data_IF_439465613707
#
_entry.id   IF_439465613707
#
_cell.length_a   1.000
_cell.length_b   1.000
_cell.length_c   1.000
_cell.angle_alpha   90.00
_cell.angle_beta   90.00
_cell.angle_gamma   90.00
#
_symmetry.space_group_name_H-M   'P 1'
#
loop_
_entity.id
_entity.type
_entity.pdbx_description
1 polymer ?
#
# COMPACT_ATOMS: atom_id res chain seq x y z
N UNK A 1 -61.48 4.26 16.69
CA UNK A 1 -60.38 4.67 15.93
C UNK A 1 -59.86 3.64 15.49
N UNK A 2 -59.43 3.79 14.38
CA UNK A 2 -58.91 2.15 13.28
C UNK A 2 -57.22 1.57 13.40
N UNK A 3 -57.40 0.76 14.59
CA UNK A 3 -56.46 0.24 15.21
C UNK A 3 -55.21 -0.19 14.34
N UNK A 4 -55.43 -0.72 13.04
CA UNK A 4 -54.90 -1.25 12.07
C UNK A 4 -53.96 -0.26 11.22
N UNK A 5 -54.30 1.62 11.46
CA UNK A 5 -53.01 2.50 10.95
C UNK A 5 -52.12 2.55 11.79
N UNK A 6 -52.19 2.33 13.52
CA UNK A 6 -51.12 2.32 14.56
C UNK A 6 -50.35 1.37 14.17
N UNK A 7 -50.55 0.05 14.03
CA UNK A 7 -49.58 -0.82 13.97
C UNK A 7 -48.46 -0.86 12.91
N UNK A 8 -49.14 -0.34 11.51
CA UNK A 8 -49.05 -0.31 10.47
C UNK A 8 -47.68 0.66 10.53
N UNK A 9 -48.04 2.06 10.82
CA UNK A 9 -47.05 2.82 11.62
C UNK A 9 -45.72 2.64 12.29
N UNK A 10 -46.18 1.51 13.48
CA UNK A 10 -45.33 1.45 14.14
C UNK A 10 -44.30 -0.01 13.25
N UNK A 11 -45.05 -0.60 12.73
CA UNK A 11 -43.84 -1.41 11.96
C UNK A 11 -43.03 -1.00 10.87
N UNK A 12 -43.07 0.52 10.18
CA UNK A 12 -42.91 0.87 9.09
C UNK A 12 -41.52 2.05 10.04
N UNK A 13 -41.43 2.48 11.66
CA UNK A 13 -40.95 3.08 12.18
C UNK A 13 -39.45 1.94 12.33
N UNK A 14 -39.94 0.69 13.14
CA UNK A 14 -39.51 -0.33 13.43
C UNK A 14 -38.57 -0.24 11.98
N UNK A 15 -39.06 -0.92 10.82
CA UNK A 15 -38.15 -2.02 9.51
C UNK A 15 -37.48 -0.32 9.42
N UNK A 16 -37.80 0.88 9.59
CA UNK A 16 -36.80 2.01 9.18
C UNK A 16 -35.28 2.44 10.37
N UNK A 17 -35.84 2.12 11.02
CA UNK A 17 -34.85 1.59 12.53
C UNK A 17 -33.94 0.70 12.67
N UNK A 18 -34.40 -0.33 12.10
CA UNK A 18 -33.53 -1.77 12.17
C UNK A 18 -32.87 -1.56 11.03
N UNK A 19 -33.12 -1.01 9.41
CA UNK A 19 -32.32 -0.71 8.22
C UNK A 19 -31.38 0.14 8.40
N UNK A 20 -31.74 0.89 9.05
CA UNK A 20 -30.32 2.14 9.58
C UNK A 20 -29.68 1.78 10.52
N UNK A 21 -29.81 1.17 11.33
CA UNK A 21 -29.21 0.17 12.39
C UNK A 21 -27.77 -0.84 11.83
N UNK A 22 -28.77 -1.32 10.38
CA UNK A 22 -27.90 -2.59 9.72
C UNK A 22 -26.83 -1.74 9.24
N UNK A 23 -26.93 -0.40 7.90
CA UNK A 23 -26.14 0.19 7.29
C UNK A 23 -25.15 0.59 8.15
N UNK A 24 -25.21 1.38 9.68
CA UNK A 24 -24.02 1.80 10.34
C UNK A 24 -23.55 0.45 11.06
N UNK A 25 -23.92 -0.51 10.97
CA UNK A 25 -22.87 -1.68 11.39
C UNK A 25 -22.15 -2.74 10.41
N UNK A 26 -22.99 -2.27 8.92
CA UNK A 26 -21.64 -2.39 7.88
C UNK A 26 -21.01 -1.58 7.54
N UNK A 27 -21.03 -0.11 7.42
CA UNK A 27 -20.02 0.50 7.14
C UNK A 27 -18.75 0.78 8.45
N UNK A 28 -18.86 0.73 9.76
CA UNK A 28 -18.65 -0.08 10.65
C UNK A 28 -17.96 -0.63 10.67
N UNK A 29 -18.43 -2.17 10.24
CA UNK A 29 -17.67 -3.58 9.80
C UNK A 29 -16.76 -3.15 8.49
N UNK A 30 -16.70 -2.55 7.48
CA UNK A 30 -15.65 -2.20 6.64
C UNK A 30 -14.72 -1.46 6.70
N UNK A 31 -15.29 -0.46 7.35
CA UNK A 31 -14.18 0.71 7.97
C UNK A 31 -13.04 -0.03 8.85
N UNK A 32 -13.03 -0.99 10.09
CA UNK A 32 -12.39 -1.43 10.67
C UNK A 32 -11.57 -2.98 9.62
N UNK A 33 -12.49 -3.18 8.64
CA UNK A 33 -11.43 -4.28 8.23
C UNK A 33 -10.64 -3.57 7.38
N UNK A 34 -11.16 -2.81 6.27
CA UNK A 34 -9.78 -1.67 6.04
C UNK A 34 -8.66 -0.98 6.50
N UNK A 35 -9.02 -0.68 7.96
CA UNK A 35 -8.10 -0.19 8.99
C UNK A 35 -7.20 -1.67 9.12
N UNK A 36 -7.82 -2.81 9.56
CA UNK A 36 -7.02 -3.80 9.94
C UNK A 36 -5.70 -4.19 8.74
N UNK A 37 -6.73 -4.11 7.66
CA UNK A 37 -5.88 -4.34 6.35
C UNK A 37 -4.76 -3.95 5.97
N UNK A 38 -5.01 -2.31 6.24
CA UNK A 38 -3.71 -1.28 6.15
C UNK A 38 -2.86 -2.06 7.43
N UNK A 39 -3.04 -1.95 8.38
CA UNK A 39 -2.09 -2.16 9.65
C UNK A 39 -1.40 -4.06 9.17
N UNK A 40 -1.92 -4.78 8.49
CA UNK A 40 -1.26 -5.99 8.37
C UNK A 40 -0.41 -5.92 6.82
N UNK A 41 -1.10 -4.93 6.04
CA UNK A 41 -0.07 -4.76 4.93
C UNK A 41 0.64 -4.15 4.42
N UNK A 42 0.84 -2.97 5.32
CA UNK A 42 1.83 -1.76 4.75
C UNK A 42 2.92 -1.52 6.27
N UNK A 43 4.29 -1.16 6.17
CA UNK A 43 4.58 -1.63 7.19
C UNK A 43 4.60 -2.85 8.46
N UNK A 44 4.77 -3.49 8.22
CA UNK A 44 4.68 -4.77 8.88
C UNK A 44 6.29 -5.02 9.41
N UNK A 45 6.05 -5.61 11.00
CA UNK A 45 7.67 -5.56 11.27
C UNK A 45 8.59 -6.32 10.56
N UNK A 46 8.41 -7.33 9.63
CA UNK A 46 9.01 -8.48 8.62
C UNK A 46 9.55 -7.20 7.76
N UNK A 47 8.05 -6.89 7.22
CA UNK A 47 8.49 -6.00 5.70
C UNK A 47 9.35 -4.65 6.45
N UNK A 48 9.54 -4.22 7.64
CA UNK A 48 10.48 -2.97 7.59
C UNK A 48 11.86 -3.21 7.58
N UNK A 49 12.31 -4.97 8.59
CA UNK A 49 13.61 -5.39 8.26
C UNK A 49 13.70 -5.57 6.89
N UNK A 50 13.19 -6.70 6.28
CA UNK A 50 13.35 -7.22 4.64
C UNK A 50 13.96 -5.54 3.84
N UNK A 51 13.25 -4.43 4.10
CA UNK A 51 13.43 -3.10 3.75
C UNK A 51 14.40 -2.45 3.90
N UNK A 52 14.65 -2.61 5.64
CA UNK A 52 16.52 -2.50 6.14
C UNK A 52 17.53 -3.07 5.21
N UNK A 53 17.24 -4.51 5.38
CA UNK A 53 18.25 -5.44 4.95
C UNK A 53 18.90 -5.12 3.54
N UNK A 54 17.66 -4.61 2.36
CA UNK A 54 17.62 -4.49 1.06
C UNK A 54 17.82 -3.01 0.87
N UNK A 55 18.16 -2.05 1.99
CA UNK A 55 18.54 -0.47 1.69
C UNK A 55 20.63 -0.92 1.60
N UNK A 56 20.73 -2.10 2.85
CA UNK A 56 22.20 -1.92 3.19
C UNK A 56 22.72 -2.92 1.97
N UNK A 57 22.31 -3.25 1.56
CA UNK A 57 22.59 -4.33 0.85
C UNK A 57 22.69 -3.59 -0.71
N UNK A 58 22.15 -2.93 -1.33
CA UNK A 58 21.99 -1.91 -2.15
C UNK A 58 22.83 -0.96 -2.04
N UNK A 59 23.29 -0.12 -1.09
CA UNK A 59 24.26 0.68 -0.52
C UNK A 59 25.80 0.40 -0.64
N UNK A 60 25.76 -0.96 -0.53
CA UNK A 60 26.99 -2.13 -0.37
C UNK A 60 27.40 -2.10 -1.76
N UNK A 61 26.50 -2.65 -2.46
CA UNK A 61 26.60 -3.05 -4.12
C UNK A 61 27.27 -1.34 -5.19
N UNK A 62 25.95 -0.63 -4.93
CA UNK A 62 26.13 0.71 -5.27
C UNK A 62 26.50 2.03 -5.28
N UNK A 63 27.14 1.84 -3.89
CA UNK A 63 27.48 3.14 -2.73
C UNK A 63 26.52 3.61 -2.39
N UNK A 64 26.31 5.47 -2.61
CA UNK A 64 24.83 6.04 -1.67
C UNK A 64 23.97 5.44 -3.19
N UNK A 65 22.96 5.58 -2.86
CA UNK A 65 21.39 5.40 -3.43
C UNK A 65 21.34 5.39 -4.90
N UNK A 66 21.85 6.68 -4.97
CA UNK A 66 22.12 7.92 -6.23
C UNK A 66 22.68 6.72 -7.89
N UNK A 67 23.47 5.95 -7.50
CA UNK A 67 23.80 5.16 -8.96
C UNK A 67 22.98 4.20 -8.91
N UNK A 68 22.35 3.33 -8.25
CA UNK A 68 21.35 2.51 -8.81
C UNK A 68 19.78 2.79 -9.09
N UNK A 69 19.79 4.16 -9.16
CA UNK A 69 18.80 4.87 -9.62
C UNK A 69 18.69 5.35 -10.98
N UNK A 70 20.03 5.51 -11.18
CA UNK A 70 20.53 5.70 -12.76
C UNK A 70 19.98 4.35 -13.86
N UNK A 71 20.12 3.58 -12.79
CA UNK A 71 19.80 1.91 -13.92
C UNK A 71 18.24 1.84 -13.73
N UNK A 72 17.42 2.71 -12.95
CA UNK A 72 16.15 2.46 -12.81
C UNK A 72 15.20 3.05 -13.96
N UNK A 73 14.03 2.74 -14.54
CA UNK A 73 12.99 3.09 -14.59
C UNK A 73 12.66 4.51 -14.44
N UNK A 74 11.87 5.58 -15.25
CA UNK A 74 11.77 6.63 -14.53
C UNK A 74 10.30 7.18 -15.06
N UNK A 75 9.26 7.19 -14.78
CA UNK A 75 8.11 7.12 -14.46
C UNK A 75 7.78 8.67 -14.83
N UNK A 76 8.26 9.31 -13.90
CA UNK A 76 8.40 10.77 -13.63
C UNK A 76 9.09 11.68 -13.35
N UNK A 77 9.39 12.86 -13.24
CA UNK A 77 10.00 14.05 -12.52
C UNK A 77 10.28 13.02 -10.84
N UNK A 78 11.52 12.81 -10.57
CA UNK A 78 11.90 12.10 -9.37
C UNK A 78 11.78 11.19 -8.92
N UNK A 79 10.94 10.28 -9.68
CA UNK A 79 10.35 9.01 -8.96
C UNK A 79 11.16 8.09 -10.26
N UNK A 80 11.45 6.71 -9.13
CA UNK A 80 12.36 6.19 -10.50
C UNK A 80 11.91 4.53 -9.54
N UNK A 81 11.48 3.72 -10.74
CA UNK A 81 10.78 2.85 -10.53
C UNK A 81 12.21 1.34 -11.14
N UNK A 82 13.05 1.04 -9.87
CA UNK A 82 14.03 -0.17 -9.93
C UNK A 82 13.19 -1.69 -10.01
N UNK A 83 13.70 -2.19 -10.91
CA UNK A 83 13.62 -3.79 -10.87
C UNK A 83 14.66 -4.38 -10.54
N UNK A 84 14.60 -5.12 -9.63
CA UNK A 84 15.76 -6.25 -9.00
C UNK A 84 16.00 -7.13 -10.35
N UNK A 85 17.61 -6.66 -10.70
CA UNK A 85 18.15 -7.49 -12.26
C UNK A 85 19.77 -7.91 -11.61
N UNK A 86 19.88 -8.62 -11.66
CA UNK A 86 21.72 -8.78 -11.54
C UNK A 86 22.01 -10.10 -10.37
N UNK A 87 22.94 -10.54 -10.53
CA UNK A 87 23.33 -12.09 -9.90
C UNK A 87 23.00 -12.02 -8.45
N UNK A 88 24.12 -11.26 -7.60
CA UNK A 88 24.27 -10.96 -6.43
C UNK A 88 22.90 -10.37 -5.67
N UNK A 89 21.95 -9.62 -6.92
CA UNK A 89 20.40 -8.94 -6.14
C UNK A 89 19.71 -9.95 -6.51
N UNK A 90 19.81 -11.42 -7.20
CA UNK A 90 18.39 -11.78 -7.13
C UNK A 90 18.42 -12.36 -5.81
N UNK A 91 19.15 -12.23 -4.79
CA UNK A 91 19.09 -12.99 -3.87
C UNK A 91 18.37 -12.18 -2.95
N UNK A 92 17.96 -11.35 -3.09
CA UNK A 92 16.86 -10.04 -2.20
C UNK A 92 15.61 -10.88 -2.90
N UNK A 93 15.49 -10.64 -4.25
CA UNK A 93 14.81 -11.04 -4.90
C UNK A 93 13.83 -12.62 -4.62
N UNK A 94 14.59 -13.59 -4.17
CA UNK A 94 14.70 -14.89 -3.78
C UNK A 94 13.89 -15.49 -2.25
N UNK A 95 15.06 -14.33 -1.82
CA UNK A 95 14.78 -14.52 -0.02
C UNK A 95 14.17 -13.54 0.49
N UNK A 96 13.68 -12.77 -0.14
CA UNK A 96 13.21 -11.58 0.78
C UNK A 96 11.69 -11.08 0.16
N UNK A 97 11.94 -11.82 -1.26
CA UNK A 97 10.11 -11.97 -2.28
C UNK A 97 10.09 -10.23 -2.67
N UNK A 98 11.08 -9.52 -2.69
CA UNK A 98 10.93 -8.18 -3.35
C UNK A 98 10.49 -8.41 -5.15
N UNK A 99 9.86 -7.70 -5.28
CA UNK A 99 8.90 -7.43 -6.09
C UNK A 99 9.95 -6.41 -7.05
N UNK A 100 9.74 -4.51 -6.78
CA UNK A 100 10.44 -3.64 -7.38
C UNK A 100 10.56 -2.86 -6.18
N UNK A 101 11.25 -1.95 -6.29
CA UNK A 101 11.91 -0.81 -5.58
C UNK A 101 11.42 0.60 -6.46
N UNK A 102 10.94 1.55 -5.43
CA UNK A 102 10.33 2.97 -5.86
C UNK A 102 11.45 3.97 -5.00
N UNK A 103 12.02 4.56 -5.72
CA UNK A 103 12.69 6.24 -5.32
C UNK A 103 11.45 7.33 -5.85
N UNK A 104 10.97 8.04 -4.48
CA UNK A 104 10.11 8.77 -4.59
C UNK A 104 10.07 9.91 -3.42
N UNK A 105 9.47 11.28 -3.70
CA UNK A 105 8.75 11.74 -2.89
C UNK A 105 7.25 11.57 -3.00
N UNK A 106 6.65 11.11 -1.66
CA UNK A 106 5.17 10.84 -1.51
C UNK A 106 4.25 12.05 -2.19
N UNK A 107 4.86 13.61 -1.44
CA UNK A 107 4.02 14.54 -1.68
C UNK A 107 4.33 14.83 -3.16
N UNK A 108 5.51 14.87 -3.90
CA UNK A 108 4.86 14.99 -5.35
C UNK A 108 4.53 14.21 -6.40
N UNK A 109 4.91 12.80 -6.07
CA UNK A 109 4.07 12.14 -6.91
C UNK A 109 1.80 12.10 -6.53
N UNK A 110 1.62 12.50 -4.98
CA UNK A 110 0.04 12.60 -4.88
C UNK A 110 -0.43 13.90 -5.70
N UNK A 111 0.77 15.16 -6.31
CA UNK A 111 0.25 16.08 -6.31
C UNK A 111 0.35 16.26 -8.18
N UNK A 112 0.94 14.92 -9.01
CA UNK A 112 1.27 15.09 -10.27
C UNK A 112 0.10 13.58 -10.61
N UNK A 113 -1.24 13.70 -10.99
CA UNK A 113 -1.61 12.45 -11.69
C UNK A 113 -1.41 11.75 -12.80
N UNK A 114 -0.36 12.37 -13.78
CA UNK A 114 0.75 12.16 -14.79
C UNK A 114 1.51 10.93 -14.33
N UNK A 115 2.14 10.54 -12.86
CA UNK A 115 2.65 10.33 -12.49
C UNK A 115 1.95 8.59 -11.78
N UNK A 116 1.07 8.97 -10.77
CA UNK A 116 0.14 7.85 -10.53
C UNK A 116 -0.38 7.31 -11.21
N UNK A 117 -0.61 7.48 -12.43
CA UNK A 117 -1.48 6.79 -12.80
C UNK A 117 -0.39 5.40 -13.91
N UNK A 118 1.21 5.45 -14.00
CA UNK A 118 1.61 4.60 -14.10
C UNK A 118 2.04 3.81 -13.17
N UNK A 119 1.86 4.16 -11.77
CA UNK A 119 2.15 3.11 -10.35
C UNK A 119 0.77 2.25 -10.50
N UNK A 120 0.83 1.24 -9.92
CA UNK A 120 0.00 0.20 -9.79
C UNK A 120 -0.89 0.01 -8.24
N UNK A 121 -2.19 0.64 -8.18
CA UNK A 121 -3.22 0.41 -7.38
C UNK A 121 -2.55 0.51 -6.37
N UNK A 122 -1.83 -0.87 -5.92
CA UNK A 122 -1.51 -1.05 -4.53
C UNK A 122 -0.11 -0.43 -4.22
N UNK A 123 0.84 0.25 -4.87
CA UNK A 123 1.91 1.38 -4.78
C UNK A 123 0.61 2.60 -3.99
N UNK A 124 0.00 2.82 -5.17
CA UNK A 124 -0.48 4.16 -5.11
C UNK A 124 -1.82 4.21 -3.59
N UNK A 125 -2.04 3.00 -2.92
CA UNK A 125 -3.03 2.69 -1.95
C UNK A 125 -1.65 3.28 -0.64
N UNK A 126 -0.25 2.71 -0.80
CA UNK A 126 0.59 3.10 0.20
C UNK A 126 1.16 4.10 -0.18
N UNK A 127 1.33 4.64 -1.63
CA UNK A 127 1.61 6.23 -1.20
C UNK A 127 0.60 7.18 -0.07
N UNK A 128 -0.65 6.94 -0.46
CA UNK A 128 -1.77 7.98 0.13
C UNK A 128 -1.51 7.29 1.30
N UNK A 129 -1.20 6.19 1.80
CA UNK A 129 -0.99 5.95 3.70
C UNK A 129 0.37 6.59 4.01
N UNK A 130 1.38 6.73 2.82
CA UNK A 130 2.53 7.77 3.82
C UNK A 130 2.14 9.16 4.09
N UNK A 131 1.12 9.58 2.90
CA UNK A 131 0.52 11.02 3.72
C UNK A 131 1.08 11.69 2.57
N UNK A 132 0.49 12.98 2.36
CA UNK A 132 0.36 13.93 1.85
C UNK A 132 1.89 15.08 1.81
N UNK A 133 2.10 14.94 3.47
CA UNK A 133 3.18 15.99 4.30
C UNK A 133 4.49 15.28 4.04
N UNK A 134 4.84 13.84 3.58
CA UNK A 134 6.18 13.62 3.60
C UNK A 134 6.99 14.21 2.72
N UNK A 135 7.62 15.17 2.75
CA UNK A 135 8.63 15.76 1.77
C UNK A 135 10.11 14.90 2.21
N UNK A 136 10.29 14.09 2.52
CA UNK A 136 11.40 13.15 2.97
C UNK A 136 11.42 12.20 1.50
N UNK A 137 12.26 12.17 0.58
CA UNK A 137 12.70 10.79 -0.09
C UNK A 137 12.95 9.65 0.52
N UNK A 138 11.56 8.67 0.17
CA UNK A 138 11.72 7.33 0.29
C UNK A 138 11.91 6.40 -0.51
N UNK A 139 12.21 5.59 -0.14
CA UNK A 139 12.62 4.21 -0.60
C UNK A 139 11.74 3.13 -0.39
N UNK A 140 10.75 3.23 -1.35
CA UNK A 140 9.67 2.24 -1.30
C UNK A 140 9.85 0.77 -1.65
N UNK A 141 9.70 -0.54 -1.10
CA UNK A 141 10.01 -1.84 -1.06
C UNK A 141 8.78 -2.65 -1.39
N UNK A 142 8.41 -2.77 -2.52
CA UNK A 142 7.14 -3.78 -2.85
C UNK A 142 7.83 -5.18 -3.01
N UNK A 143 6.89 -5.95 -2.20
CA UNK A 143 6.95 -7.47 -2.06
C UNK A 143 6.14 -7.91 -2.49
N UNK A 144 6.18 -8.86 -2.98
CA UNK A 144 4.79 -10.12 -3.96
C UNK A 144 5.50 -11.30 -3.23
N UNK A 145 4.77 -12.13 -2.12
CA UNK A 145 5.06 -13.55 -1.43
C UNK A 145 3.33 -14.47 -2.73
N UNK A 146 4.22 -15.41 -2.82
CA UNK A 146 3.39 -16.02 -3.49
C UNK A 146 3.11 -17.00 -3.06
N UNK A 147 1.61 -18.00 -3.01
CA UNK A 147 1.37 -18.81 -1.95
C UNK A 147 1.26 -20.82 -3.10
N UNK A 148 1.04 -21.55 -2.39
CA UNK A 148 1.09 -22.82 -3.37
C UNK A 148 0.04 -22.93 -3.98
N UNK A 149 -0.99 -22.64 -3.59
CA UNK A 149 -2.37 -22.53 -4.27
C UNK A 149 -2.18 -21.67 -5.75
N UNK A 150 -1.11 -20.82 -5.74
CA UNK A 150 -1.50 -19.72 -6.94
C UNK A 150 -1.83 -18.53 -6.50
N UNK A 151 -2.43 -17.86 -5.25
CA UNK A 151 -2.79 -17.10 -5.05
C UNK A 151 -1.07 -16.14 -4.87
N UNK A 152 -1.25 -14.63 -4.33
CA UNK A 152 -0.06 -14.02 -3.74
C UNK A 152 -0.83 -13.03 -3.10
N UNK A 153 0.36 -12.16 -1.91
CA UNK A 153 -0.02 -11.36 -1.42
C UNK A 153 1.06 -10.08 -1.62
N UNK A 154 0.56 -9.46 -1.58
CA UNK A 154 1.18 -7.72 -1.77
C UNK A 154 1.63 -6.99 -1.02
N UNK A 155 2.74 -6.72 -0.01
CA UNK A 155 3.04 -5.83 0.69
C UNK A 155 4.39 -4.87 0.90
N UNK A 156 4.19 -3.61 1.03
CA UNK A 156 4.61 -2.61 0.89
C UNK A 156 5.33 -2.15 2.44
N UNK A 157 6.62 -1.49 2.50
CA UNK A 157 7.06 -0.56 3.45
C UNK A 157 8.14 0.35 2.73
N UNK A 158 8.42 1.35 3.49
CA UNK A 158 9.12 2.27 3.29
C UNK A 158 10.44 2.75 4.28
N UNK A 159 11.63 3.33 3.56
CA UNK A 159 12.39 4.04 4.81
C UNK A 159 12.80 5.38 3.71
N UNK A 160 13.58 5.89 4.59
CA UNK A 160 13.90 7.38 3.94
C UNK A 160 15.78 7.42 3.78
N UNK A 161 15.65 7.93 2.51
CA UNK A 161 17.21 7.59 1.92
C UNK A 161 17.61 8.96 2.31
#
# INVERSE_FOLDING_TARGET
>A
MKKNGFVFIETLVVVSVLSLTLLMLFGSYSYIIRKSRERNVFDTTEMIYKTYYTKQILEKEYGTLGTYMNTCNKPGTNVYECTISGNRLTQLKQSFEVEKIYFLTPSEVLTNTGVLVKLDATTIDYIKHLGKYSNTRRMIVKYKKNYQDGTYEVFHSSMEV
#
